data_IF_403715215721
#
_entry.id   IF_403715215721
#
_cell.length_a   1.000
_cell.length_b   1.000
_cell.length_c   1.000
_cell.angle_alpha   90.00
_cell.angle_beta   90.00
_cell.angle_gamma   90.00
#
_symmetry.space_group_name_H-M   'P 1'
#
loop_
_entity.id
_entity.type
_entity.pdbx_description
1 polymer ?
#
# COMPACT_ATOMS: atom_id res chain seq x y z
N UNK A 1 -12.77 13.04 -5.66
CA UNK A 1 -11.60 12.87 -6.52
C UNK A 1 -11.39 11.44 -5.28
N UNK A 2 -11.04 10.19 -6.04
CA UNK A 2 -10.17 9.17 -5.06
C UNK A 2 -9.35 9.50 -4.64
N UNK A 3 -8.80 9.39 -3.10
CA UNK A 3 -7.19 9.82 -3.26
C UNK A 3 -6.41 8.08 -3.25
N UNK A 4 -6.08 7.32 -3.94
CA UNK A 4 -5.35 6.52 -4.15
C UNK A 4 -3.59 6.67 -4.46
N UNK A 5 -3.14 5.84 -3.64
CA UNK A 5 -1.40 5.86 -3.74
C UNK A 5 -0.29 4.64 -4.27
N UNK A 6 0.47 4.89 -4.51
CA UNK A 6 1.55 3.46 -4.53
C UNK A 6 2.03 3.56 -3.19
N UNK A 7 1.92 2.53 -2.63
CA UNK A 7 3.76 1.89 -1.58
C UNK A 7 4.40 0.96 -2.24
N UNK A 8 5.42 1.63 -2.37
CA UNK A 8 6.44 0.56 -2.79
C UNK A 8 7.30 -0.52 -1.90
N UNK A 9 7.42 -1.62 -1.98
CA UNK A 9 8.75 -1.82 -1.00
C UNK A 9 10.11 -1.36 -1.68
N UNK A 10 10.94 -0.97 -0.61
CA UNK A 10 12.50 -0.83 -0.59
C UNK A 10 13.09 -1.88 -0.15
N UNK A 11 14.22 -2.57 -1.01
CA UNK A 11 15.19 -3.64 -0.86
C UNK A 11 16.26 -2.28 -0.65
N UNK A 12 17.37 -2.64 0.30
CA UNK A 12 18.50 -1.92 0.39
C UNK A 12 18.94 -0.35 0.39
N UNK A 13 17.66 0.11 0.75
CA UNK A 13 17.17 1.54 0.55
C UNK A 13 16.43 2.31 -1.20
N UNK A 14 16.69 1.30 -2.05
CA UNK A 14 16.03 1.40 -3.33
C UNK A 14 15.27 1.19 -3.29
N UNK A 15 13.69 1.52 -4.10
CA UNK A 15 13.06 1.44 -4.55
C UNK A 15 12.92 0.25 -5.79
N UNK A 16 12.40 -0.99 -5.94
CA UNK A 16 12.44 -1.87 -6.79
C UNK A 16 10.94 -1.11 -7.61
N UNK A 17 10.97 -1.34 -8.43
CA UNK A 17 9.92 -1.09 -9.51
C UNK A 17 9.65 -2.19 -10.63
N UNK A 18 10.22 -3.05 -10.68
CA UNK A 18 10.24 -3.88 -11.42
C UNK A 18 9.38 -5.50 -11.26
N UNK A 19 8.75 -5.59 -11.77
CA UNK A 19 8.22 -7.26 -11.35
C UNK A 19 7.86 -7.73 -10.21
N UNK A 20 6.83 -6.87 -9.71
CA UNK A 20 6.41 -7.12 -8.55
C UNK A 20 5.06 -7.89 -8.27
N UNK A 21 4.38 -8.73 -7.86
CA UNK A 21 2.67 -8.61 -7.28
C UNK A 21 2.25 -7.44 -6.70
N UNK A 22 1.02 -7.01 -6.56
CA UNK A 22 0.57 -6.02 -6.43
C UNK A 22 -0.48 -6.33 -5.52
N UNK A 23 -0.79 -6.00 -4.61
CA UNK A 23 -1.40 -6.04 -3.53
C UNK A 23 -2.91 -4.71 -3.48
N UNK A 24 -3.49 -4.90 -4.22
CA UNK A 24 -5.24 -3.93 -4.17
C UNK A 24 -5.38 -3.52 -2.57
N UNK A 25 -5.57 -2.65 -1.93
CA UNK A 25 -5.49 -2.63 -0.52
C UNK A 25 -6.81 -1.42 -0.38
N UNK A 26 -8.00 -1.57 0.19
CA UNK A 26 -9.24 -0.83 0.02
C UNK A 26 -9.24 -0.79 1.50
N UNK A 27 -9.61 0.37 2.12
CA UNK A 27 -9.11 0.39 3.35
C UNK A 27 -10.77 0.34 3.90
N UNK A 28 -10.63 0.06 5.82
CA UNK A 28 -11.68 -0.27 6.21
C UNK A 28 -12.64 1.24 6.58
N UNK A 29 -13.29 1.18 7.84
CA UNK A 29 -13.94 1.96 7.97
C UNK A 29 -15.50 2.48 7.77
N UNK A 30 -16.14 1.56 7.24
CA UNK A 30 -17.74 1.50 7.11
C UNK A 30 -17.90 2.38 5.90
N UNK A 31 -17.01 2.90 4.53
CA UNK A 31 -17.03 3.60 3.73
C UNK A 31 -17.45 4.86 4.14
N UNK A 32 -17.29 5.38 4.86
CA UNK A 32 -17.56 6.84 5.60
C UNK A 32 -16.11 7.33 6.26
N UNK A 33 -15.41 6.67 7.06
CA UNK A 33 -14.25 7.00 8.09
C UNK A 33 -13.04 6.55 7.29
N UNK A 34 -11.80 7.15 7.71
CA UNK A 34 -10.57 6.46 7.36
C UNK A 34 -10.06 7.47 6.32
N UNK A 35 -8.75 6.88 5.87
CA UNK A 35 -7.57 7.62 4.43
C UNK A 35 -6.79 6.56 4.44
N UNK A 36 -6.15 6.71 3.36
CA UNK A 36 -4.88 5.93 2.68
C UNK A 36 -4.01 6.38 3.92
N UNK A 37 -3.97 7.19 4.40
CA UNK A 37 -2.86 8.10 5.82
C UNK A 37 -3.32 7.18 6.87
N UNK A 38 -4.30 6.65 7.47
CA UNK A 38 -4.78 6.50 8.59
C UNK A 38 -4.33 4.79 8.56
N UNK A 39 -4.61 4.14 6.83
CA UNK A 39 -4.29 2.67 7.06
C UNK A 39 -2.30 2.89 6.35
N UNK A 40 -2.13 2.92 6.42
CA UNK A 40 -0.36 3.55 5.45
C UNK A 40 0.53 2.09 6.28
N UNK A 41 0.81 2.43 7.49
CA UNK A 41 1.14 1.56 8.48
C UNK A 41 0.68 -0.05 8.14
N UNK A 42 -0.49 -0.18 8.13
CA UNK A 42 -1.07 -1.61 8.09
C UNK A 42 -0.70 -2.26 6.73
N UNK A 43 -0.97 -1.34 5.02
CA UNK A 43 -0.65 -1.40 3.94
C UNK A 43 0.94 -1.49 3.53
N UNK A 44 1.95 -0.99 4.49
CA UNK A 44 3.32 -1.17 4.67
C UNK A 44 3.87 -2.11 5.41
N UNK A 45 3.13 -2.68 5.89
CA UNK A 45 3.61 -4.09 6.60
C UNK A 45 3.03 -5.25 5.86
N UNK A 46 2.11 -5.12 4.88
CA UNK A 46 2.06 -6.37 4.24
C UNK A 46 2.26 -6.31 3.06
N UNK A 47 2.68 -5.25 2.27
CA UNK A 47 3.71 -5.12 1.19
C UNK A 47 5.17 -5.35 1.16
N UNK A 48 5.48 -5.51 2.71
CA UNK A 48 6.90 -5.84 3.06
C UNK A 48 7.01 -7.19 3.40
N UNK A 49 5.84 -7.87 3.84
CA UNK A 49 5.71 -9.21 4.18
C UNK A 49 5.39 -10.05 3.00
N UNK A 50 5.04 -9.25 2.09
CA UNK A 50 4.27 -10.16 0.81
C UNK A 50 5.51 -10.45 -0.38
N UNK A 51 6.92 -9.27 -0.35
CA UNK A 51 7.45 -9.02 -0.80
C UNK A 51 6.70 -8.53 -2.12
N UNK A 52 5.63 -7.39 -2.16
CA UNK A 52 4.91 -6.89 -2.94
C UNK A 52 4.50 -5.30 -2.92
N UNK A 53 4.18 -4.91 -4.01
CA UNK A 53 3.93 -3.56 -4.24
C UNK A 53 2.46 -3.34 -3.90
N UNK A 54 1.80 -2.05 -2.93
CA UNK A 54 0.32 -2.14 -3.28
C UNK A 54 -0.06 -1.13 -3.19
N UNK A 55 -0.94 -0.71 -3.67
CA UNK A 55 -2.06 0.21 -4.48
C UNK A 55 -3.10 0.30 -3.60
N UNK A 56 -3.27 1.56 -2.33
CA UNK A 56 -4.35 1.73 -1.64
C UNK A 56 -5.23 2.87 -1.80
N UNK A 57 -6.37 2.94 -1.29
CA UNK A 57 -7.31 3.95 -1.14
C UNK A 57 -7.41 3.85 -0.09
#
# INVERSE_FOLDING_TARGET
>A
ELSAEWIYVKKNGFMLKEDKRVILYLHGGAYALGSIGTHRNIISGLAKAADAHAFGE
#
